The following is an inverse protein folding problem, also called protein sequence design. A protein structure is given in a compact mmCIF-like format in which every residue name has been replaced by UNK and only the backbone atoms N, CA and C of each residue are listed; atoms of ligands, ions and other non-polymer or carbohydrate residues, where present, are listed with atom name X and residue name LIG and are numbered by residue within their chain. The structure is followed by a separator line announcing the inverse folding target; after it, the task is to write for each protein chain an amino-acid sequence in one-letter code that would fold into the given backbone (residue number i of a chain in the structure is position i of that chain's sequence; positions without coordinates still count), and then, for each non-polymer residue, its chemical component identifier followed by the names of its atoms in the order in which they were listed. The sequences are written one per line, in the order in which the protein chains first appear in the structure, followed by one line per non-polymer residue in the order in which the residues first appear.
data_IF_580700657462
#
_entry.id   IF_580700657462
#
_cell.length_a   1.000
_cell.length_b   1.000
_cell.length_c   1.000
_cell.angle_alpha   90.00
_cell.angle_beta   90.00
_cell.angle_gamma   90.00
#
_symmetry.space_group_name_H-M   'P 1'
#
loop_
_entity.id
_entity.type
_entity.pdbx_description
1 polymer ?
#
# COMPACT_ATOMS: atom_id res chain seq x y z
N UNK A 1 -11.66 -28.74 -31.01
CA UNK A 1 -11.01 -29.45 -30.40
C UNK A 1 -10.36 -29.78 -29.15
N UNK A 2 -11.06 -29.57 -28.00
CA UNK A 2 -10.54 -29.62 -26.40
C UNK A 2 -9.55 -30.55 -26.56
N UNK A 3 -8.12 -29.85 -25.70
CA UNK A 3 -7.11 -31.02 -25.54
C UNK A 3 -7.11 -31.34 -24.30
N UNK A 4 -8.33 -32.88 -24.59
CA UNK A 4 -8.65 -33.38 -23.14
C UNK A 4 -7.15 -33.73 -22.43
N UNK A 5 -6.91 -32.68 -20.65
CA UNK A 5 -5.57 -33.28 -20.73
C UNK A 5 -6.07 -34.49 -19.52
N UNK A 6 -4.83 -35.35 -19.71
CA UNK A 6 -4.62 -36.64 -18.74
C UNK A 6 -5.45 -36.82 -17.84
N UNK A 7 -6.35 -37.30 -17.14
CA UNK A 7 -6.36 -37.20 -15.93
C UNK A 7 -5.46 -38.01 -14.94
N UNK A 8 -4.41 -38.36 -15.19
CA UNK A 8 -3.89 -38.94 -13.94
C UNK A 8 -2.64 -38.03 -13.03
N UNK A 9 -2.50 -36.43 -13.80
CA UNK A 9 -1.52 -35.94 -12.89
C UNK A 9 -2.67 -34.64 -12.55
N UNK A 10 -3.79 -34.31 -11.95
CA UNK A 10 -4.63 -33.33 -11.15
C UNK A 10 -3.99 -33.04 -9.94
N UNK A 11 -3.25 -33.84 -9.10
CA UNK A 11 -2.44 -33.83 -8.30
C UNK A 11 -1.51 -32.94 -8.40
N UNK A 12 -0.45 -33.29 -9.19
CA UNK A 12 0.60 -32.53 -9.92
C UNK A 12 0.50 -30.90 -10.42
N UNK A 13 -0.60 -30.82 -11.02
CA UNK A 13 -1.21 -30.02 -11.55
C UNK A 13 -1.69 -28.75 -10.38
N UNK A 14 -2.51 -29.52 -9.46
CA UNK A 14 -2.99 -28.62 -8.41
C UNK A 14 -1.58 -27.81 -7.20
N UNK A 15 -0.97 -28.93 -7.19
CA UNK A 15 0.20 -28.36 -6.85
C UNK A 15 1.29 -27.19 -7.48
N UNK A 16 1.44 -27.17 -9.03
CA UNK A 16 1.46 -26.01 -9.71
C UNK A 16 1.25 -24.84 -9.44
N UNK A 17 -0.13 -24.97 -9.58
CA UNK A 17 -1.09 -23.91 -9.61
C UNK A 17 -1.34 -23.35 -8.04
N UNK A 18 -1.07 -23.96 -7.02
CA UNK A 18 -0.55 -23.79 -5.99
C UNK A 18 0.22 -22.76 -5.43
N UNK A 19 1.76 -23.53 -6.05
CA UNK A 19 2.84 -22.85 -5.93
C UNK A 19 2.53 -21.12 -6.70
N UNK A 20 1.90 -21.27 -8.00
CA UNK A 20 1.65 -19.89 -8.59
C UNK A 20 0.34 -18.60 -7.41
N UNK A 21 -0.56 -19.36 -7.14
CA UNK A 21 -1.27 -18.66 -6.12
C UNK A 21 -0.43 -17.93 -4.94
N UNK A 22 0.51 -18.88 -4.61
CA UNK A 22 0.88 -18.74 -3.12
C UNK A 22 2.31 -17.36 -3.70
N UNK A 23 2.84 -17.63 -4.79
CA UNK A 23 3.89 -16.63 -5.33
C UNK A 23 3.65 -15.28 -5.51
N UNK A 24 1.67 -15.29 -6.42
CA UNK A 24 0.89 -14.15 -6.76
C UNK A 24 0.77 -13.46 -5.08
N UNK A 25 0.70 -13.78 -3.83
CA UNK A 25 -0.04 -13.57 -2.69
C UNK A 25 1.34 -12.97 -2.10
N UNK A 26 2.02 -13.06 -2.09
CA UNK A 26 3.55 -13.29 -1.69
C UNK A 26 4.04 -11.61 -2.68
N UNK A 27 4.06 -11.70 -3.57
CA UNK A 27 4.10 -10.47 -3.89
C UNK A 27 3.08 -9.02 -3.48
N UNK A 28 2.14 -9.70 -3.66
CA UNK A 28 0.83 -8.62 -3.43
C UNK A 28 0.94 -8.07 -2.07
N UNK A 29 1.70 -8.88 -1.11
CA UNK A 29 1.65 -8.73 0.34
C UNK A 29 2.73 -7.73 0.47
N UNK A 30 4.33 -7.98 -0.25
CA UNK A 30 5.43 -7.36 -0.43
C UNK A 30 5.04 -6.25 -0.94
N UNK A 31 4.26 -5.60 -1.90
CA UNK A 31 4.05 -4.62 -2.34
C UNK A 31 3.00 -3.68 -1.58
N UNK A 32 1.83 -4.36 -0.86
CA UNK A 32 1.40 -3.65 -0.24
C UNK A 32 1.30 -2.89 1.09
N UNK A 33 2.80 -3.63 1.68
CA UNK A 33 3.61 -3.15 2.85
C UNK A 33 4.31 -2.00 2.10
N UNK A 34 4.70 -2.18 1.15
CA UNK A 34 5.87 -0.59 0.65
C UNK A 34 5.04 0.29 0.75
N UNK A 35 3.70 0.26 -0.15
CA UNK A 35 2.32 1.17 -0.16
C UNK A 35 2.08 1.96 0.97
N UNK A 36 1.94 1.07 2.30
CA UNK A 36 1.39 1.61 3.49
C UNK A 36 2.91 2.33 3.99
N UNK A 37 3.87 1.46 4.11
CA UNK A 37 4.77 2.72 4.56
C UNK A 37 5.36 3.50 3.79
N UNK A 38 5.33 3.53 2.36
CA UNK A 38 5.58 4.91 1.86
C UNK A 38 4.32 6.46 2.21
N UNK A 39 3.00 5.58 2.37
CA UNK A 39 1.88 6.38 2.47
C UNK A 39 2.15 7.47 3.96
N UNK A 40 2.68 5.87 4.59
CA UNK A 40 2.70 6.71 6.47
C UNK A 40 4.17 7.48 6.40
N UNK A 41 5.65 7.11 5.65
CA UNK A 41 6.14 8.40 5.57
C UNK A 41 5.54 9.98 4.80
N UNK A 42 4.99 9.48 3.96
CA UNK A 42 4.49 10.78 3.54
C UNK A 42 3.64 11.54 4.43
N UNK A 43 2.80 10.59 4.65
CA UNK A 43 1.85 11.09 5.91
C UNK A 43 2.67 12.12 7.19
N UNK A 44 3.61 11.62 7.99
CA UNK A 44 4.81 11.86 8.81
C UNK A 44 5.38 12.89 8.57
N UNK A 45 5.75 13.10 7.14
CA UNK A 45 6.26 14.32 6.81
C UNK A 45 5.59 15.30 6.52
N UNK A 46 4.16 15.49 5.75
CA UNK A 46 3.51 16.09 5.69
C UNK A 46 2.80 16.66 7.00
N UNK A 47 2.93 15.66 8.21
CA UNK A 47 2.66 16.40 9.77
C UNK A 47 3.30 17.17 10.06
N UNK A 48 4.72 16.89 10.10
CA UNK A 48 5.89 18.05 10.47
C UNK A 48 6.17 19.20 9.76
N UNK A 49 6.16 19.46 8.38
CA UNK A 49 5.52 20.14 7.43
C UNK A 49 4.33 21.22 8.10
N UNK A 50 3.02 20.59 8.34
CA UNK A 50 1.94 21.76 8.68
C UNK A 50 2.38 21.90 10.30
N UNK A 51 2.78 21.36 11.22
CA UNK A 51 2.97 21.90 12.82
C UNK A 51 4.43 23.05 12.43
N UNK A 52 5.40 22.50 11.24
CA UNK A 52 6.63 23.61 12.22
C UNK A 52 6.72 24.20 10.84
N UNK A 53 6.23 23.96 9.71
CA UNK A 53 6.14 24.89 8.27
C UNK A 53 5.06 25.47 7.78
N UNK A 54 3.97 25.79 8.37
CA UNK A 54 3.16 26.37 8.01
C UNK A 54 2.44 26.23 6.89
N UNK A 55 2.42 24.76 6.28
CA UNK A 55 1.90 24.06 5.57
C UNK A 55 0.18 23.95 5.58
N UNK A 56 0.04 25.09 5.05
CA UNK A 56 -1.79 25.12 5.12
C UNK A 56 -2.49 23.73 3.64
N UNK A 57 -4.00 24.55 3.82
CA UNK A 57 -4.43 23.30 2.54
C UNK A 57 -3.67 24.30 1.15
N UNK A 58 -4.02 25.11 1.07
CA UNK A 58 -3.29 25.56 -0.27
C UNK A 58 -1.85 25.05 -0.72
N UNK A 59 -0.62 25.15 0.20
CA UNK A 59 0.22 24.59 -0.27
C UNK A 59 0.01 23.26 -0.44
N UNK A 60 -0.69 22.45 0.52
CA UNK A 60 -0.59 20.93 -0.24
C UNK A 60 -1.67 20.53 -1.49
N UNK A 61 -2.48 21.29 -1.30
CA UNK A 61 -2.94 21.50 -2.85
C UNK A 61 -1.73 21.10 -4.31
N UNK A 62 -1.13 22.09 -4.23
CA UNK A 62 0.04 22.48 -4.92
C UNK A 62 0.69 21.20 -4.67
N UNK A 63 1.49 20.75 -3.75
CA UNK A 63 1.96 19.87 -3.66
C UNK A 63 1.55 18.45 -4.02
N UNK A 64 0.04 18.09 -3.88
CA UNK A 64 -0.44 17.28 -4.88
C UNK A 64 -0.47 16.94 -6.52
N UNK A 65 -0.87 18.51 -6.55
CA UNK A 65 -0.49 18.94 -8.11
C UNK A 65 0.71 18.49 -8.50
N UNK A 66 1.77 18.82 -7.44
CA UNK A 66 3.26 18.99 -8.33
C UNK A 66 3.40 17.24 -8.20
N UNK A 67 2.75 16.27 -7.27
CA UNK A 67 3.33 14.76 -7.44
C UNK A 67 2.63 14.27 -8.66
N UNK A 68 1.54 14.31 -9.00
CA UNK A 68 0.80 14.16 -10.08
C UNK A 68 1.17 14.91 -11.46
N UNK A 69 1.92 16.13 -11.69
CA UNK A 69 2.62 16.67 -12.99
C UNK A 69 3.85 15.54 -13.24
N UNK A 70 4.87 15.50 -11.90
CA UNK A 70 5.99 14.68 -12.21
C UNK A 70 5.78 13.31 -12.27
N UNK A 71 4.50 12.94 -12.00
CA UNK A 71 4.46 11.52 -12.25
C UNK A 71 2.86 10.97 -12.45
N UNK A 72 2.45 11.24 -13.55
CA UNK A 72 1.19 11.28 -13.89
C UNK A 72 1.04 9.99 -13.77
N UNK A 73 1.69 8.59 -14.18
CA UNK A 73 1.63 7.07 -14.12
C UNK A 73 0.56 6.81 -12.65
N UNK A 74 1.47 6.97 -11.22
CA UNK A 74 1.24 6.98 -9.87
C UNK A 74 -0.34 7.73 -9.83
N UNK A 75 -1.20 6.79 -9.38
CA UNK A 75 -2.82 6.95 -8.80
C UNK A 75 -2.31 6.96 -7.00
N UNK A 76 -3.57 7.93 -6.45
CA UNK A 76 -3.84 8.34 -5.17
C UNK A 76 -3.25 8.80 -4.40
N UNK A 77 -2.50 10.34 -4.91
CA UNK A 77 -1.69 11.42 -4.58
C UNK A 77 -2.47 12.71 -4.76
N UNK A 78 -4.12 12.76 -4.88
CA UNK A 78 -4.91 13.55 -4.43
C UNK A 78 -4.57 14.36 -2.98
N UNK A 79 -4.83 15.84 -2.92
CA UNK A 79 -4.99 16.42 -2.12
C UNK A 79 -5.52 15.97 -0.57
N UNK A 80 -6.68 15.60 -1.04
CA UNK A 80 -7.61 14.67 0.40
C UNK A 80 -6.82 13.20 0.55
N UNK A 81 -6.05 12.63 -0.57
CA UNK A 81 -5.57 11.32 0.12
C UNK A 81 -4.43 11.62 1.04
N UNK A 82 -3.17 12.88 0.85
CA UNK A 82 -2.14 12.91 1.39
C UNK A 82 -2.51 13.73 2.89
N UNK A 83 -3.78 14.50 2.73
CA UNK A 83 -4.72 14.78 4.11
C UNK A 83 -4.76 13.37 4.89
N UNK A 84 -5.85 12.32 4.23
CA UNK A 84 -5.49 11.29 4.82
C UNK A 84 -4.74 10.06 5.46
N UNK A 85 -3.36 10.33 4.71
CA UNK A 85 -2.02 10.21 4.96
C UNK A 85 -1.53 10.47 6.27
N UNK A 86 -1.68 12.17 6.35
CA UNK A 86 -1.39 12.77 7.53
C UNK A 86 -2.20 12.19 8.71
N UNK A 87 -3.62 11.72 8.76
CA UNK A 87 -4.17 11.55 9.55
C UNK A 87 -4.02 9.96 10.22
N UNK A 88 -3.59 9.00 8.89
CA UNK A 88 -3.16 7.63 9.52
C UNK A 88 -2.11 7.84 10.51
N UNK A 89 -0.93 8.60 9.88
CA UNK A 89 0.07 8.88 10.86
C UNK A 89 -0.12 9.26 11.90
N UNK A 90 -0.59 10.03 12.77
CA UNK A 90 -1.48 10.11 13.76
C UNK A 90 -1.84 9.10 14.41
N UNK A 91 -3.27 8.41 13.72
CA UNK A 91 -3.52 7.42 14.77
C UNK A 91 -2.03 6.13 15.08
N UNK A 92 -1.25 6.12 13.41
CA UNK A 92 -0.68 5.17 14.62
C UNK A 92 0.48 5.27 15.26
N UNK A 93 0.57 6.86 15.44
CA UNK A 93 1.66 7.42 16.47
C UNK A 93 1.30 7.11 18.07
N UNK A 94 -0.36 6.63 18.20
CA UNK A 94 -1.13 6.68 19.40
C UNK A 94 -0.85 5.23 19.78
N UNK A 95 -0.96 4.61 18.82
CA UNK A 95 -0.75 3.00 19.64
C UNK A 95 1.09 2.40 19.50
N UNK A 96 1.44 2.93 20.46
CA UNK A 96 3.12 2.78 20.43
C UNK A 96 3.68 1.06 20.37
N UNK A 97 3.41 0.67 19.35
CA UNK A 97 4.19 0.10 18.47
C UNK A 97 4.51 0.01 17.18
N UNK A 98 5.63 0.84 16.77
CA UNK A 98 5.78 0.81 15.31
C UNK A 98 6.34 -0.27 14.58
N UNK A 99 6.61 -1.60 14.72
CA UNK A 99 7.19 -2.48 13.99
C UNK A 99 5.29 -3.75 13.98
N UNK A 100 4.39 -3.25 14.79
CA UNK A 100 3.13 -4.08 15.03
C UNK A 100 2.39 -4.14 13.89
N UNK A 101 2.15 -2.57 13.20
CA UNK A 101 0.94 -1.80 12.41
C UNK A 101 1.11 -2.74 10.80
N UNK A 102 2.52 -3.32 10.37
CA UNK A 102 2.47 -4.07 9.28
C UNK A 102 1.32 -5.62 9.40
N UNK A 103 1.87 -6.05 10.40
CA UNK A 103 1.11 -7.57 10.55
C UNK A 103 -0.47 -7.30 10.97
N UNK A 104 -0.88 -5.63 11.42
CA UNK A 104 -2.36 -6.12 12.13
C UNK A 104 -3.38 -5.23 10.82
N UNK A 105 -2.72 -4.64 9.85
CA UNK A 105 -3.37 -3.75 9.09
C UNK A 105 -3.69 -4.52 8.04
N UNK A 106 -2.23 -5.42 7.42
CA UNK A 106 -2.46 -6.20 6.03
C UNK A 106 -3.01 -7.73 6.43
N UNK A 107 -3.48 -7.42 7.89
CA UNK A 107 -4.76 -8.62 7.63
C UNK A 107 -4.58 -9.98 7.49
N UNK A 108 -4.20 -10.95 8.32
CA UNK A 108 -4.60 -11.84 8.36
C UNK A 108 -5.98 -12.70 7.70
N UNK A 109 -5.61 -12.92 6.52
CA UNK A 109 -7.05 -12.95 5.83
C UNK A 109 -7.13 -12.31 4.04
N UNK A 110 -6.64 -11.62 3.92
CA UNK A 110 -5.93 -11.33 2.85
C UNK A 110 -4.65 -11.22 2.19
N UNK A 111 -4.29 -12.39 2.45
CA UNK A 111 -2.43 -13.01 2.69
C UNK A 111 -2.38 -14.62 2.01
#
# INVERSE_FOLDING_TARGET
MSKELTPNNHIAYGEIISIIERARENAFRAVNRELISMYWEIGAYVSDKVKNSGWGKSVVSDFARFIQAERPDIKGFSASNIWRMRHFTRLTAITKNSHHWCEKLAGRKIC
#
